data_IF_996613300272
#
_entry.id   IF_996613300272
#
_cell.length_a   1.000
_cell.length_b   1.000
_cell.length_c   1.000
_cell.angle_alpha   90.00
_cell.angle_beta   90.00
_cell.angle_gamma   90.00
#
_symmetry.space_group_name_H-M   'P 1'
#
loop_
_entity.id
_entity.type
_entity.pdbx_description
1 polymer ?
#
# COMPACT_ATOMS: atom_id res chain seq x y z
N UNK A 1 7.68 19.53 9.24
CA UNK A 1 7.79 18.61 8.13
C UNK A 1 9.08 17.59 8.28
N UNK A 2 8.81 16.54 7.99
CA UNK A 2 9.79 15.66 8.68
C UNK A 2 10.57 15.40 7.04
N UNK A 3 12.33 14.77 7.22
CA UNK A 3 13.05 14.30 6.10
C UNK A 3 12.46 13.30 5.66
N UNK A 4 13.08 12.87 4.70
CA UNK A 4 12.73 11.36 3.75
C UNK A 4 12.10 10.67 5.23
N UNK A 5 13.64 10.28 5.29
CA UNK A 5 13.28 9.08 6.25
C UNK A 5 12.35 8.96 7.37
N UNK A 6 11.65 10.19 8.10
CA UNK A 6 10.89 10.98 8.85
C UNK A 6 9.52 10.10 8.66
N UNK A 7 9.46 10.17 7.05
CA UNK A 7 8.52 10.54 6.00
C UNK A 7 8.06 8.59 5.92
N UNK A 8 9.38 8.08 5.83
CA UNK A 8 9.43 6.33 5.26
C UNK A 8 8.47 5.92 6.83
N UNK A 9 9.09 6.32 8.25
CA UNK A 9 9.58 5.66 8.84
C UNK A 9 7.92 5.82 9.66
N UNK A 10 7.16 7.20 9.20
CA UNK A 10 6.00 7.58 9.26
C UNK A 10 4.69 6.54 8.41
N UNK A 11 5.24 6.36 7.66
CA UNK A 11 4.46 5.17 6.54
C UNK A 11 4.14 4.18 6.93
N UNK A 12 5.62 3.71 7.26
CA UNK A 12 5.84 2.28 7.60
C UNK A 12 4.97 1.82 9.22
N UNK A 13 5.00 2.96 10.13
CA UNK A 13 4.62 3.02 11.17
C UNK A 13 2.99 2.76 10.89
N UNK A 14 2.73 3.71 10.69
CA UNK A 14 1.02 3.75 10.14
C UNK A 14 0.68 2.06 9.59
N UNK A 15 1.26 1.84 8.32
CA UNK A 15 0.87 0.77 7.80
C UNK A 15 0.71 -0.69 9.31
N UNK A 16 1.84 -0.60 10.08
CA UNK A 16 2.32 -1.32 10.86
C UNK A 16 1.33 -1.65 11.55
N UNK A 17 0.66 -0.42 12.10
CA UNK A 17 -0.67 -0.55 12.82
C UNK A 17 -1.31 -1.26 12.87
N UNK A 18 -1.68 -1.58 11.43
CA UNK A 18 -3.20 -2.44 11.03
C UNK A 18 -2.94 -3.78 10.35
N UNK A 19 -1.73 -3.81 10.00
CA UNK A 19 -0.62 -4.93 9.61
C UNK A 19 -1.45 -6.11 10.29
N UNK A 20 -1.95 -6.31 11.24
CA UNK A 20 -2.64 -7.77 12.19
C UNK A 20 -3.57 -7.74 11.84
N UNK A 21 -3.94 -6.58 11.85
CA UNK A 21 -5.80 -6.78 11.31
C UNK A 21 -5.92 -7.32 9.60
N UNK A 22 -5.24 -6.69 8.97
CA UNK A 22 -5.35 -6.66 7.50
C UNK A 22 -5.15 -8.04 7.41
N UNK A 23 -4.24 -8.42 7.73
CA UNK A 23 -3.55 -10.01 7.47
C UNK A 23 -4.72 -10.81 7.82
N UNK A 24 -5.35 -10.89 9.14
CA UNK A 24 -6.37 -11.50 9.68
C UNK A 24 -7.41 -11.44 8.55
N UNK A 25 -7.85 -10.68 8.17
CA UNK A 25 -9.35 -10.50 7.09
C UNK A 25 -8.55 -11.34 5.67
N UNK A 26 -7.61 -11.05 5.08
CA UNK A 26 -7.12 -11.52 4.26
C UNK A 26 -6.96 -13.10 4.54
N UNK A 27 -6.95 -13.96 5.54
CA UNK A 27 -6.97 -15.40 5.92
C UNK A 27 -8.48 -15.18 6.07
N UNK A 28 -9.04 -14.53 6.69
CA UNK A 28 -10.74 -14.57 6.69
C UNK A 28 -11.58 -15.20 5.34
N UNK A 29 -11.12 -13.85 4.20
CA UNK A 29 -11.62 -13.67 3.39
C UNK A 29 -11.03 -15.11 2.21
N UNK A 30 -9.59 -15.39 1.77
CA UNK A 30 -9.69 -16.43 1.35
C UNK A 30 -9.55 -18.18 1.89
N UNK A 31 -10.36 -17.97 3.03
CA UNK A 31 -10.68 -19.37 4.02
C UNK A 31 -12.18 -19.33 3.23
N UNK A 32 -13.08 -18.54 3.14
CA UNK A 32 -14.55 -18.02 2.12
C UNK A 32 -13.88 -18.29 0.81
N UNK A 33 -13.41 -17.37 0.09
CA UNK A 33 -13.57 -17.23 -1.47
C UNK A 33 -12.27 -17.95 -1.99
N UNK A 34 -11.49 -18.89 -1.63
CA UNK A 34 -9.81 -19.53 -2.06
C UNK A 34 -9.14 -18.41 -3.00
N UNK A 35 -9.14 -17.19 -2.39
CA UNK A 35 -8.63 -16.58 -3.10
C UNK A 35 -7.88 -15.08 -2.09
N UNK A 36 -7.35 -14.84 -2.34
CA UNK A 36 -6.98 -13.29 -1.61
C UNK A 36 -7.79 -12.09 -1.99
N UNK A 37 -7.68 -11.26 -1.32
CA UNK A 37 -8.87 -10.09 -1.58
C UNK A 37 -7.72 -8.96 -2.18
N UNK A 38 -8.09 -7.92 -3.26
CA UNK A 38 -7.46 -7.45 -4.06
C UNK A 38 -8.32 -5.94 -3.84
N UNK A 39 -7.23 -4.95 -3.33
CA UNK A 39 -7.93 -3.25 -3.23
C UNK A 39 -6.60 -2.65 -3.93
N UNK A 40 -7.63 -1.84 -5.01
CA UNK A 40 -7.24 -0.77 -5.83
C UNK A 40 -6.03 0.58 -5.67
N UNK A 41 -5.81 1.18 -6.11
CA UNK A 41 -4.85 2.37 -5.21
C UNK A 41 -6.06 3.15 -4.13
N UNK A 42 -5.48 3.69 -2.93
CA UNK A 42 -6.30 4.49 -2.03
C UNK A 42 -6.60 6.04 -2.38
N UNK A 43 -5.68 6.76 -3.19
CA UNK A 43 -5.73 7.40 -3.84
C UNK A 43 -5.63 7.69 -5.59
N UNK A 44 -6.47 8.62 -5.61
CA UNK A 44 -6.00 8.75 -7.48
C UNK A 44 -5.30 9.45 -8.21
N UNK A 45 -4.35 10.31 -7.24
CA UNK A 45 -2.86 10.87 -7.29
C UNK A 45 -2.60 10.37 -6.26
N UNK A 46 -1.08 10.01 -6.53
CA UNK A 46 -0.06 9.69 -5.46
C UNK A 46 0.08 11.10 -4.81
N UNK A 47 0.07 10.75 -3.32
CA UNK A 47 0.41 11.95 -2.67
C UNK A 47 1.82 12.31 -2.47
N UNK A 48 1.94 13.83 -2.76
CA UNK A 48 3.07 14.04 -3.10
C UNK A 48 3.60 15.68 -1.74
N UNK A 49 4.34 14.95 -1.02
CA UNK A 49 4.75 14.91 0.27
C UNK A 49 6.15 16.12 0.13
N UNK A 50 6.01 17.38 0.03
CA UNK A 50 7.53 18.57 -0.20
C UNK A 50 7.60 18.94 1.52
N UNK A 51 9.00 19.22 1.17
CA UNK A 51 9.20 19.28 2.57
C UNK A 51 8.38 20.81 3.33
N UNK A 52 8.45 21.71 2.36
CA UNK A 52 7.80 22.83 2.69
C UNK A 52 6.04 22.98 3.00
N UNK A 53 5.13 21.39 2.73
CA UNK A 53 4.11 21.25 3.10
C UNK A 53 3.52 19.77 2.94
N UNK A 54 2.73 19.33 3.80
CA UNK A 54 2.19 18.32 4.09
C UNK A 54 1.48 17.94 2.21
N UNK A 55 1.80 17.16 2.09
CA UNK A 55 1.25 16.63 0.48
C UNK A 55 -0.52 16.38 0.15
N UNK A 56 -0.88 15.99 -0.70
CA UNK A 56 -2.02 15.72 -0.20
C UNK A 56 -2.35 14.39 0.67
N UNK A 57 -3.08 14.37 1.51
CA UNK A 57 -3.22 13.00 2.60
C UNK A 57 -4.40 12.28 2.69
N UNK A 58 -5.70 12.64 1.58
CA UNK A 58 -6.92 12.51 1.85
C UNK A 58 -7.06 11.22 0.87
N UNK A 59 -7.61 10.14 1.24
CA UNK A 59 -7.72 8.98 0.44
C UNK A 59 -8.90 8.86 -0.30
N UNK A 60 -9.02 9.81 -1.47
CA UNK A 60 -10.04 10.00 -2.31
C UNK A 60 -11.03 8.69 -3.15
N UNK A 61 -9.97 7.54 -3.08
CA UNK A 61 -10.48 6.07 -3.64
C UNK A 61 -10.81 5.46 -2.36
N UNK A 62 -11.53 5.11 -1.55
CA UNK A 62 -11.20 4.65 -0.47
C UNK A 62 -12.90 3.44 -0.75
N UNK A 63 -13.85 4.08 -1.65
CA UNK A 63 -15.34 3.71 -1.33
C UNK A 63 -15.04 3.21 -2.96
N UNK A 64 -14.03 3.61 -3.73
CA UNK A 64 -13.99 2.89 -4.98
C UNK A 64 -13.99 1.30 -5.29
N UNK A 65 -15.10 0.64 -5.73
CA UNK A 65 -14.80 -0.53 -6.14
C UNK A 65 -14.17 -1.14 -6.80
N UNK A 66 -13.30 -2.62 -6.61
CA UNK A 66 -13.18 -3.19 -7.65
C UNK A 66 -14.14 -3.81 -8.74
N UNK A 67 -13.61 -4.37 -9.78
CA UNK A 67 -15.11 -4.68 -10.63
C UNK A 67 -15.28 -6.10 -9.75
N UNK A 68 -15.32 -6.31 -8.59
CA UNK A 68 -16.07 -7.42 -7.79
C UNK A 68 -16.58 -7.09 -6.56
N UNK A 69 -17.02 -5.29 -6.87
CA UNK A 69 -17.61 -4.73 -5.75
C UNK A 69 -17.19 -4.51 -4.71
N UNK A 70 -15.79 -5.04 -4.00
CA UNK A 70 -15.09 -4.67 -3.22
C UNK A 70 -14.24 -3.30 -2.99
N UNK A 71 -14.73 -2.84 -1.49
CA UNK A 71 -13.96 -2.03 -1.26
C UNK A 71 -13.04 -1.67 -0.34
N UNK A 72 -12.41 -0.70 -0.17
CA UNK A 72 -11.32 -0.78 1.35
C UNK A 72 -12.07 -0.63 2.23
N UNK A 73 -13.06 0.82 2.35
CA UNK A 73 -13.79 0.44 3.39
C UNK A 73 -14.51 -0.56 4.37
N UNK A 74 -14.94 -1.49 3.29
CA UNK A 74 -16.05 -2.49 3.42
C UNK A 74 -14.83 -3.74 4.11
N UNK A 75 -13.86 -3.93 3.50
CA UNK A 75 -12.72 -4.60 4.02
C UNK A 75 -11.98 -4.45 5.39
N UNK A 76 -11.47 -3.05 5.13
CA UNK A 76 -10.63 -2.29 6.35
C UNK A 76 -11.39 -1.10 6.92
N UNK A 77 -12.04 -0.93 7.49
CA UNK A 77 -13.05 0.45 7.92
C UNK A 77 -12.23 1.74 8.21
N UNK A 78 -10.90 0.99 9.04
CA UNK A 78 -10.04 1.72 9.87
C UNK A 78 -9.11 2.60 9.11
N UNK A 79 -9.14 2.48 7.85
CA UNK A 79 -8.01 2.44 7.18
C UNK A 79 -7.98 4.18 6.33
N UNK A 80 -9.41 4.85 6.63
CA UNK A 80 -9.42 6.04 6.14
C UNK A 80 -10.02 7.22 7.55
N UNK A 81 -9.70 6.65 8.68
CA UNK A 81 -9.61 7.38 10.25
C UNK A 81 -8.92 8.13 9.97
N UNK A 82 -7.92 7.98 9.44
CA UNK A 82 -6.15 8.36 9.36
C UNK A 82 -5.89 9.25 8.42
N UNK A 83 -5.39 10.04 7.98
CA UNK A 83 -5.01 10.69 7.04
C UNK A 83 -3.61 10.11 6.03
N UNK A 84 -3.60 9.34 5.35
CA UNK A 84 -2.45 8.71 4.70
C UNK A 84 -1.53 9.41 3.74
N UNK A 85 -0.42 9.08 4.60
CA UNK A 85 0.66 10.12 3.65
C UNK A 85 1.00 9.30 2.27
N UNK A 86 0.58 8.09 1.97
CA UNK A 86 1.05 7.32 1.16
C UNK A 86 -0.15 6.68 0.64
N UNK A 87 -0.07 6.44 -1.15
CA UNK A 87 -1.19 5.26 -1.73
C UNK A 87 -0.68 4.27 -1.56
N UNK A 88 -1.72 3.11 -1.08
CA UNK A 88 -2.10 2.11 -0.89
C UNK A 88 -2.43 1.23 -1.59
N UNK A 89 -1.92 0.00 -2.42
CA UNK A 89 -2.88 -0.95 -3.10
C UNK A 89 -2.63 -2.55 -2.66
N UNK A 90 -3.44 -3.17 -2.72
CA UNK A 90 -3.04 -4.46 -2.43
C UNK A 90 -3.52 -5.37 -3.74
N UNK A 91 -2.25 -5.94 -4.26
CA UNK A 91 -2.27 -6.58 -5.32
C UNK A 91 -2.04 -8.27 -5.07
N UNK A 92 -3.29 -9.23 -5.75
CA UNK A 92 -2.72 -10.78 -5.37
C UNK A 92 -2.03 -11.36 -6.48
N UNK A 93 -1.16 -12.22 -6.30
CA UNK A 93 -0.56 -13.24 -7.40
C UNK A 93 -0.61 -14.65 -7.63
N UNK A 94 -0.53 -14.99 -7.92
CA UNK A 94 -0.59 -16.89 -8.35
C UNK A 94 1.00 -17.19 -8.69
N UNK A 95 1.28 -17.99 -8.28
CA UNK A 95 3.22 -18.90 -8.23
C UNK A 95 3.02 -20.24 -8.44
N UNK A 96 4.14 -20.78 -8.94
CA UNK A 96 4.53 -21.76 -8.78
C UNK A 96 4.76 -22.49 -6.80
N UNK A 97 5.05 -21.36 -6.51
CA UNK A 97 5.13 -21.48 -4.50
C UNK A 97 4.15 -21.25 -4.27
N UNK A 98 3.29 -21.06 -4.55
CA UNK A 98 2.04 -20.54 -3.64
C UNK A 98 1.07 -19.18 -4.11
N UNK A 99 0.23 -19.11 -3.79
CA UNK A 99 -0.80 -17.71 -3.84
C UNK A 99 -0.34 -16.93 -3.11
N UNK A 100 -0.62 -15.55 -2.94
CA UNK A 100 -0.15 -14.86 -2.13
C UNK A 100 -0.58 -13.65 -2.37
N UNK A 101 -0.15 -12.23 -1.54
CA UNK A 101 -0.77 -10.78 -1.74
C UNK A 101 0.60 -9.98 -1.30
N UNK A 102 0.34 -8.69 -2.46
CA UNK A 102 1.37 -7.63 -2.01
C UNK A 102 0.54 -6.48 -1.39
N UNK A 103 1.65 -5.45 -0.36
CA UNK A 103 0.03 -4.49 -0.30
C UNK A 103 2.02 -3.27 -0.63
N UNK A 104 0.94 -2.63 -1.91
CA UNK A 104 2.40 -1.44 -1.97
C UNK A 104 2.10 -0.02 -1.99
N UNK A 105 3.08 1.06 -1.47
CA UNK A 105 2.96 2.15 -0.76
C UNK A 105 3.54 2.70 -1.59
N UNK A 106 2.99 4.01 -2.19
CA UNK A 106 4.12 4.79 -2.66
C UNK A 106 3.62 6.10 -2.61
N UNK A 107 4.48 7.26 -2.50
CA UNK A 107 4.42 8.50 -2.10
C UNK A 107 5.23 9.25 -3.33
N UNK A 108 5.27 10.69 -3.15
CA UNK A 108 6.62 11.35 -4.50
C UNK A 108 6.80 12.39 -2.71
N UNK A 109 7.88 12.18 -2.80
CA UNK A 109 9.14 13.38 -1.96
C UNK A 109 10.00 14.32 -2.56
N UNK A 110 9.48 15.45 -2.91
CA UNK A 110 10.43 16.49 -3.60
C UNK A 110 10.47 15.95 -5.05
N UNK A 111 9.16 15.72 -5.50
CA UNK A 111 8.73 15.38 -7.03
C UNK A 111 9.33 14.02 -7.42
N UNK A 112 9.99 13.28 -6.82
CA UNK A 112 10.60 11.80 -6.49
C UNK A 112 10.04 10.61 -5.96
N UNK A 113 9.15 9.61 -7.02
CA UNK A 113 8.67 8.64 -6.64
C UNK A 113 8.57 7.74 -5.77
N UNK A 114 8.58 7.18 -5.06
CA UNK A 114 9.08 6.67 -3.94
C UNK A 114 8.22 5.23 -2.98
N UNK A 115 8.62 4.33 -3.69
CA UNK A 115 7.69 2.46 -3.55
C UNK A 115 8.58 2.05 -2.76
N UNK A 116 7.24 1.17 -1.96
CA UNK A 116 7.56 0.04 -0.73
C UNK A 116 6.65 -0.90 -1.29
N UNK A 117 7.28 -2.10 -1.53
CA UNK A 117 6.19 -3.61 -1.86
C UNK A 117 6.55 -4.49 -0.51
N UNK A 118 5.47 -4.82 0.38
CA UNK A 118 5.33 -5.65 1.41
C UNK A 118 4.81 -7.11 0.93
N UNK A 119 4.77 -7.92 1.08
CA UNK A 119 4.87 -9.47 0.39
C UNK A 119 4.27 -10.40 1.78
N UNK A 120 3.44 -10.97 1.35
CA UNK A 120 2.83 -11.73 2.45
C UNK A 120 2.43 -12.98 1.55
N UNK A 121 3.23 -13.84 0.88
CA UNK A 121 3.84 -14.64 -0.12
C UNK A 121 4.76 -15.29 0.18
N UNK A 122 4.94 -16.61 -0.55
CA UNK A 122 6.24 -17.04 -0.39
C UNK A 122 7.22 -16.82 -1.52
N UNK A 123 6.97 -16.33 -2.48
CA UNK A 123 8.16 -15.45 -3.06
C UNK A 123 8.77 -14.55 -2.72
N UNK A 124 9.78 -14.67 -2.11
CA UNK A 124 10.20 -13.43 -1.21
C UNK A 124 11.09 -12.47 -2.02
N UNK A 125 11.73 -12.73 -3.45
CA UNK A 125 11.74 -11.99 -3.96
C UNK A 125 11.07 -10.37 -4.65
N UNK A 126 9.66 -10.37 -4.04
CA UNK A 126 8.78 -9.60 -4.39
C UNK A 126 8.60 -8.40 -3.03
N UNK A 127 9.52 -8.76 -1.80
CA UNK A 127 9.58 -7.85 -0.75
C UNK A 127 10.57 -6.81 -1.40
N UNK A 128 10.12 -5.42 -1.52
CA UNK A 128 10.83 -4.06 -1.38
C UNK A 128 11.04 -2.71 -0.45
N UNK A 129 11.92 -2.75 -0.07
CA UNK A 129 12.03 -1.68 0.38
C UNK A 129 12.17 -0.29 0.00
N UNK A 130 11.72 0.47 0.45
CA UNK A 130 11.76 1.96 0.18
C UNK A 130 13.06 2.10 -1.23
N UNK A 131 12.26 2.21 -2.32
CA UNK A 131 12.85 2.80 -3.80
C UNK A 131 12.71 3.48 -4.31
N UNK A 132 13.67 4.25 -5.23
CA UNK A 132 13.01 5.24 -6.12
C UNK A 132 12.77 4.52 -7.48
N UNK A 133 11.58 4.59 -7.80
CA UNK A 133 11.01 4.59 -9.00
C UNK A 133 11.22 5.82 -9.90
N UNK A 134 12.32 5.58 -11.14
CA UNK A 134 12.54 6.67 -11.60
C UNK A 134 11.76 6.08 -13.03
N UNK A 135 11.29 6.90 -13.49
CA UNK A 135 10.53 6.31 -14.76
C UNK A 135 11.50 5.55 -15.61
N UNK A 136 11.57 4.31 -15.86
CA UNK A 136 11.78 3.75 -16.64
C UNK A 136 13.17 2.45 -15.90
N UNK A 137 13.69 2.96 -14.94
CA UNK A 137 14.74 2.16 -14.21
C UNK A 137 15.13 2.35 -12.47
N UNK A 138 14.30 1.14 -11.59
CA UNK A 138 14.63 0.82 -9.92
C UNK A 138 15.76 1.18 -9.89
N UNK A 139 16.37 1.83 -9.08
CA UNK A 139 17.15 1.36 -7.97
C UNK A 139 17.35 1.92 -6.76
N UNK A 140 17.70 1.24 -5.19
CA UNK A 140 17.77 0.55 -4.46
C UNK A 140 18.46 1.77 -3.15
N UNK A 141 17.58 2.14 -2.43
CA UNK A 141 18.05 2.89 -1.72
C UNK A 141 19.18 2.61 -0.15
#
# INVERSE_FOLDING_TARGET
MGSLNELTEKVDHWFSGFEVEFTKKQDAFFSAHKRYWQGLSTHSEVPDQRSDRAGDTTADRLTAATTEGDKWQDFMATIGETPLAASVTCNTYKSPEGDGYEIVLFFKYEGVLYTRVINYGPERSRDKNWVIEKEGLSQEL
#
